data_IF_655214093668
#
_entry.id   IF_655214093668
#
_cell.length_a   1.000
_cell.length_b   1.000
_cell.length_c   1.000
_cell.angle_alpha   90.00
_cell.angle_beta   90.00
_cell.angle_gamma   90.00
#
_symmetry.space_group_name_H-M   'P 1'
#
loop_
_entity.id
_entity.type
_entity.pdbx_description
1 polymer ?
#
# COMPACT_ATOMS: atom_id res chain seq x y z
N UNK A 1 20.97 -9.78 5.50
CA UNK A 1 19.86 -8.73 5.73
C UNK A 1 18.62 -9.50 6.42
N UNK A 2 17.59 -9.30 7.78
CA UNK A 2 17.23 -10.63 7.83
C UNK A 2 16.27 -10.57 7.19
N UNK A 3 15.70 -11.61 6.47
CA UNK A 3 14.17 -11.32 6.26
C UNK A 3 12.81 -10.88 7.14
N UNK A 4 12.00 -9.61 6.92
CA UNK A 4 11.34 -9.50 7.82
C UNK A 4 10.14 -10.33 8.15
N UNK A 5 9.88 -11.31 6.77
CA UNK A 5 8.82 -12.24 7.70
C UNK A 5 9.44 -13.51 8.52
N UNK A 6 10.70 -13.74 8.43
CA UNK A 6 11.29 -14.60 9.22
C UNK A 6 11.69 -13.98 10.51
N UNK A 7 11.93 -12.73 11.17
CA UNK A 7 11.79 -12.17 11.68
C UNK A 7 10.38 -12.22 12.79
N UNK A 8 9.18 -11.97 11.95
CA UNK A 8 7.63 -12.04 12.69
C UNK A 8 7.54 -13.56 12.56
N UNK A 9 7.67 -14.52 12.02
CA UNK A 9 7.63 -15.97 12.45
C UNK A 9 8.83 -16.39 13.61
N UNK A 10 9.66 -16.07 13.49
CA UNK A 10 10.41 -15.54 15.03
C UNK A 10 9.56 -15.53 16.35
N UNK A 11 9.41 -14.34 15.98
CA UNK A 11 8.32 -13.26 17.11
C UNK A 11 7.07 -14.07 17.47
N UNK A 12 6.11 -14.18 16.51
CA UNK A 12 4.95 -15.39 16.74
C UNK A 12 5.09 -16.81 17.29
N UNK A 13 6.80 -17.50 17.21
CA UNK A 13 6.68 -18.82 17.79
C UNK A 13 8.04 -18.63 18.99
N UNK A 14 8.05 -17.45 20.10
CA UNK A 14 8.57 -17.57 21.41
C UNK A 14 7.75 -17.75 22.16
N UNK A 15 8.29 -18.73 23.27
CA UNK A 15 7.41 -19.48 24.12
C UNK A 15 7.19 -18.24 25.34
N UNK A 16 7.87 -16.81 25.07
CA UNK A 16 7.27 -15.31 26.11
C UNK A 16 5.88 -15.60 25.60
N UNK A 17 5.92 -15.45 24.17
CA UNK A 17 4.33 -14.85 23.52
C UNK A 17 3.24 -16.40 23.79
N UNK A 18 3.60 -16.94 24.07
CA UNK A 18 2.79 -18.49 23.90
C UNK A 18 1.38 -18.41 24.91
N UNK A 19 0.38 -18.10 24.21
CA UNK A 19 -0.98 -18.51 25.04
C UNK A 19 -1.24 -16.28 25.25
N UNK A 20 -0.26 -15.61 25.09
CA UNK A 20 -0.32 -13.93 25.23
C UNK A 20 -0.57 -13.29 24.20
N UNK A 21 -1.16 -14.41 22.70
CA UNK A 21 -0.87 -13.66 21.50
C UNK A 21 -2.34 -13.76 21.56
N UNK A 22 -3.70 -13.21 21.59
CA UNK A 22 -5.15 -13.22 21.63
C UNK A 22 -5.71 -13.51 19.98
N UNK A 23 -4.75 -12.61 18.89
CA UNK A 23 -5.83 -12.58 17.47
C UNK A 23 -4.47 -12.52 16.99
N UNK A 24 -4.20 -12.87 15.82
CA UNK A 24 -2.95 -12.64 14.62
C UNK A 24 -3.94 -12.78 12.78
N UNK A 25 -4.43 -11.29 12.20
CA UNK A 25 -4.82 -10.91 11.30
C UNK A 25 -3.78 -10.48 10.17
N UNK A 26 -3.81 -11.29 8.84
CA UNK A 26 -3.24 -10.76 7.96
C UNK A 26 -3.42 -10.02 6.87
N UNK A 27 -3.56 -8.42 6.79
CA UNK A 27 -3.92 -7.79 5.68
C UNK A 27 -3.30 -8.25 4.46
N UNK A 28 -4.22 -8.43 3.35
CA UNK A 28 -3.75 -8.96 2.25
C UNK A 28 -3.37 -7.53 1.02
N UNK A 29 -2.13 -7.77 0.64
CA UNK A 29 -1.68 -6.74 -0.01
C UNK A 29 -2.84 -6.05 -0.94
N UNK A 30 -2.78 -4.74 -1.11
CA UNK A 30 -3.79 -3.92 -2.05
C UNK A 30 -2.38 -3.80 -3.16
N UNK A 31 -3.11 -3.74 -4.19
CA UNK A 31 -2.98 -3.14 -5.46
C UNK A 31 -3.26 -1.99 -5.82
N UNK A 32 -2.34 -1.29 -6.56
CA UNK A 32 -2.82 0.43 -7.23
C UNK A 32 -3.38 0.27 -7.78
N UNK A 33 -4.69 0.75 -7.66
CA UNK A 33 -6.35 1.70 -7.84
C UNK A 33 -5.79 3.13 -8.33
N UNK A 34 -5.96 3.13 -10.08
CA UNK A 34 -5.22 4.81 -10.49
C UNK A 34 -6.94 4.94 -11.39
N UNK A 35 -7.40 6.11 -11.27
CA UNK A 35 -8.66 6.50 -12.02
C UNK A 35 -8.23 8.02 -13.00
N UNK A 36 -9.22 8.01 -13.80
CA UNK A 36 -9.01 9.22 -14.69
C UNK A 36 -10.42 9.84 -14.56
N UNK A 37 -9.91 11.31 -14.67
CA UNK A 37 -10.17 12.59 -14.22
C UNK A 37 -11.58 12.43 -15.11
N UNK A 38 -12.79 12.89 -14.29
CA UNK A 38 -14.52 13.12 -15.39
C UNK A 38 -14.53 14.08 -16.15
N UNK A 39 -13.84 15.30 -15.40
CA UNK A 39 -13.61 16.41 -15.87
C UNK A 39 -11.97 16.64 -15.96
N UNK A 40 -11.93 17.88 -17.57
CA UNK A 40 -10.43 17.49 -17.69
C UNK A 40 -9.70 19.14 -16.89
N UNK A 41 -8.53 18.52 -16.66
CA UNK A 41 -7.94 19.65 -15.63
C UNK A 41 -7.46 20.71 -16.72
N UNK A 42 -6.42 21.43 -16.10
CA UNK A 42 -6.19 22.46 -17.01
C UNK A 42 -4.99 21.55 -17.73
N UNK A 43 -4.53 22.23 -19.09
CA UNK A 43 -3.58 21.56 -19.69
C UNK A 43 -2.29 21.80 -19.10
N UNK A 44 -1.93 22.35 -18.67
CA UNK A 44 -0.33 22.78 -17.95
C UNK A 44 -0.29 21.73 -17.12
N UNK A 45 -1.16 21.93 -15.80
CA UNK A 45 -1.17 20.47 -15.31
C UNK A 45 -1.40 19.20 -15.56
N UNK A 46 -1.77 19.15 -16.62
CA UNK A 46 -1.86 17.63 -17.29
C UNK A 46 -0.46 17.67 -17.86
N UNK A 47 0.05 17.89 -18.54
CA UNK A 47 1.69 18.14 -19.12
C UNK A 47 2.52 17.35 -18.00
N UNK A 48 2.38 18.82 -16.67
CA UNK A 48 3.10 18.50 -15.85
C UNK A 48 3.14 17.22 -15.18
N UNK A 49 2.17 16.55 -15.09
CA UNK A 49 1.70 15.20 -14.53
C UNK A 49 2.43 14.10 -15.63
N UNK A 50 2.11 13.84 -16.28
CA UNK A 50 2.41 13.53 -17.58
C UNK A 50 4.18 13.34 -17.71
N UNK A 51 4.78 14.46 -17.29
CA UNK A 51 5.98 14.70 -17.63
C UNK A 51 6.60 14.13 -16.47
N UNK A 52 6.15 13.99 -14.93
CA UNK A 52 6.82 13.74 -14.19
C UNK A 52 6.11 11.87 -13.80
N UNK A 53 5.50 11.33 -14.65
CA UNK A 53 5.06 10.25 -14.57
C UNK A 53 4.08 10.10 -13.59
N UNK A 54 3.17 10.88 -13.05
CA UNK A 54 2.38 10.78 -12.19
C UNK A 54 1.13 10.15 -12.37
N UNK A 55 0.31 9.06 -11.68
CA UNK A 55 -0.72 8.38 -12.01
C UNK A 55 -1.50 9.70 -11.13
N UNK A 56 -2.88 9.44 -11.24
CA UNK A 56 -3.40 9.81 -10.16
C UNK A 56 -4.39 8.74 -9.17
N UNK A 57 -4.20 8.75 -8.26
CA UNK A 57 -5.07 7.35 -7.69
C UNK A 57 -6.41 7.26 -7.72
N UNK A 58 -7.06 5.89 -7.95
CA UNK A 58 -8.62 6.27 -7.85
C UNK A 58 -9.49 6.90 -7.39
N UNK A 59 -8.89 7.46 -5.66
CA UNK A 59 -9.66 8.38 -5.06
C UNK A 59 -9.10 9.61 -5.15
N UNK A 60 -8.21 10.28 -5.93
CA UNK A 60 -8.05 11.53 -6.80
C UNK A 60 -8.52 11.99 -7.48
N UNK A 61 -9.39 10.97 -8.30
CA UNK A 61 -10.16 11.15 -9.78
C UNK A 61 -11.81 10.82 -9.61
N UNK A 62 -11.97 10.64 -8.44
CA UNK A 62 -13.05 10.46 -8.35
C UNK A 62 -13.74 12.12 -8.27
#
# INVERSE_FOLDING_TARGET
MIDFTDFLNYLKHQDFYDDQIAHIETIPKKEAEFGELNLPIDKKLSNWLENQGIKLWKHQAD
#
